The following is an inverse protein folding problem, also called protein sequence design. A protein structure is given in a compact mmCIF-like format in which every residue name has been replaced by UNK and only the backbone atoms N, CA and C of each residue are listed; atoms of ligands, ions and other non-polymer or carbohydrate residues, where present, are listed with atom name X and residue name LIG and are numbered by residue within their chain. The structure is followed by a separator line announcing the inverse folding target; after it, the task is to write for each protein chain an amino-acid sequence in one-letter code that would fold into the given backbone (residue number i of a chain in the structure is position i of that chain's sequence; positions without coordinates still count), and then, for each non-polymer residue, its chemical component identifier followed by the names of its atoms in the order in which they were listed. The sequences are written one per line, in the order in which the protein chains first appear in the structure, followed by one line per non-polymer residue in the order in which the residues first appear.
data_IF_178379121459
#
_entry.id   IF_178379121459
#
_cell.length_a   1.000
_cell.length_b   1.000
_cell.length_c   1.000
_cell.angle_alpha   90.00
_cell.angle_beta   90.00
_cell.angle_gamma   90.00
#
_symmetry.space_group_name_H-M   'P 1'
#
loop_
_entity.id
_entity.type
_entity.pdbx_description
1 polymer ?
#
# COMPACT_ATOMS: atom_id res chain seq x y z
N UNK A 1 -1.93 -17.04 4.87
CA UNK A 1 -0.50 -17.25 4.38
C UNK A 1 -0.51 -15.73 3.91
N UNK A 2 -0.08 -14.34 4.37
CA UNK A 2 -0.09 -13.40 3.86
C UNK A 2 0.83 -13.21 2.57
N UNK A 3 0.53 -12.56 1.47
CA UNK A 3 1.96 -12.38 0.54
C UNK A 3 1.56 -10.69 0.12
N UNK A 4 2.92 -10.06 0.20
CA UNK A 4 3.29 -8.88 0.11
C UNK A 4 3.71 -8.70 -1.30
N UNK A 5 3.27 -7.72 -2.20
CA UNK A 5 4.23 -7.08 -3.04
C UNK A 5 3.86 -5.56 -3.73
N UNK A 6 4.69 -5.29 -4.06
CA UNK A 6 4.60 -3.63 -4.60
C UNK A 6 5.31 -3.30 -5.91
N UNK A 7 4.36 -2.51 -6.91
CA UNK A 7 4.86 -2.14 -8.02
C UNK A 7 5.09 -0.27 -7.98
N UNK A 8 5.66 0.10 -8.66
CA UNK A 8 5.79 1.69 -8.95
C UNK A 8 4.16 2.37 -10.01
N UNK A 9 4.13 3.37 -9.86
CA UNK A 9 3.43 4.34 -10.59
C UNK A 9 4.28 5.03 -10.89
N UNK A 10 3.57 5.21 -12.40
CA UNK A 10 4.17 6.49 -13.10
C UNK A 10 3.19 7.69 -13.62
N UNK A 11 3.85 8.76 -13.77
CA UNK A 11 2.97 10.19 -14.76
C UNK A 11 1.73 10.17 -13.32
N UNK A 12 0.85 9.49 -12.97
CA UNK A 12 0.09 9.92 -12.28
C UNK A 12 -0.23 8.72 -11.39
N UNK A 13 -1.37 9.02 -10.10
CA UNK A 13 -1.75 7.65 -9.24
C UNK A 13 -3.09 7.90 -9.05
N UNK A 14 -3.72 8.89 -9.80
CA UNK A 14 -4.77 9.36 -10.23
C UNK A 14 -5.82 7.81 -10.05
N UNK A 15 -5.20 7.07 -11.19
CA UNK A 15 -6.00 6.18 -11.91
C UNK A 15 -6.09 4.88 -11.03
N UNK A 16 -4.93 4.81 -10.24
CA UNK A 16 -4.86 3.47 -9.20
C UNK A 16 -5.72 3.87 -8.21
N UNK A 17 -5.86 5.33 -7.55
CA UNK A 17 -6.68 5.37 -6.01
C UNK A 17 -8.38 5.68 -6.94
N UNK A 18 -8.22 5.67 -7.80
CA UNK A 18 -9.93 5.46 -8.18
C UNK A 18 -9.98 3.88 -8.07
N UNK A 19 -9.18 3.23 -8.97
CA UNK A 19 -9.41 1.84 -8.96
C UNK A 19 -9.50 1.35 -7.30
N UNK A 20 -8.92 1.17 -6.39
CA UNK A 20 -8.35 1.18 -4.98
C UNK A 20 -9.77 1.34 -4.56
N UNK A 21 -10.11 2.64 -4.53
CA UNK A 21 -10.95 3.00 -3.76
C UNK A 21 -12.65 2.90 -4.00
N UNK A 22 -12.84 2.00 -5.27
CA UNK A 22 -14.23 1.84 -5.58
C UNK A 22 -14.92 1.01 -4.72
N UNK A 23 -16.01 1.76 -4.62
CA UNK A 23 -17.30 1.42 -3.32
C UNK A 23 -17.72 0.05 -3.53
N UNK A 24 -17.94 -0.25 -4.43
CA UNK A 24 -18.20 -2.08 -4.88
C UNK A 24 -17.04 -3.04 -4.42
N UNK A 25 -16.24 -2.49 -4.16
CA UNK A 25 -15.18 -3.49 -3.40
C UNK A 25 -14.64 -3.14 -1.92
N UNK A 26 -14.92 -2.10 -1.90
CA UNK A 26 -14.60 -1.56 -0.35
C UNK A 26 -15.70 -1.32 1.01
N UNK A 27 -16.88 -1.68 0.81
CA UNK A 27 -18.17 -1.84 1.50
C UNK A 27 -18.59 -0.66 1.18
N UNK A 28 -18.86 -0.20 0.30
CA UNK A 28 -19.54 0.79 0.03
C UNK A 28 -18.30 2.40 0.04
N UNK A 29 -17.30 1.83 0.47
CA UNK A 29 -16.40 3.32 0.96
C UNK A 29 -15.73 2.74 2.30
N UNK A 30 -16.45 2.08 3.28
CA UNK A 30 -16.22 2.49 4.44
C UNK A 30 -14.66 1.37 5.14
N UNK A 31 -14.03 0.81 3.90
CA UNK A 31 -13.12 0.39 3.87
C UNK A 31 -11.90 0.93 2.70
N UNK A 32 -11.59 2.23 3.45
CA UNK A 32 -10.81 3.22 3.00
C UNK A 32 -10.68 4.14 3.54
N UNK A 33 -9.22 4.32 3.91
CA UNK A 33 -8.45 5.30 5.10
C UNK A 33 -7.20 5.87 4.36
N UNK A 34 -7.36 7.33 4.55
CA UNK A 34 -6.11 8.67 4.45
C UNK A 34 -5.49 8.11 4.96
N UNK A 35 -3.53 8.02 4.76
CA UNK A 35 -2.71 8.23 5.97
C UNK A 35 -2.11 9.61 5.40
N UNK A 36 -1.96 10.84 6.46
CA UNK A 36 -1.28 11.92 6.12
C UNK A 36 -2.54 12.60 4.33
N UNK A 37 -3.29 12.12 4.23
CA UNK A 37 -4.18 12.68 3.01
C UNK A 37 -5.45 12.07 3.20
N UNK A 38 -6.40 12.88 2.43
CA UNK A 38 -7.96 12.21 2.33
C UNK A 38 -7.78 10.93 1.92
N UNK A 39 -8.93 10.50 1.97
CA UNK A 39 -9.17 9.01 1.74
C UNK A 39 -10.14 9.17 0.37
N UNK A 40 -10.75 10.31 0.29
CA UNK A 40 -10.90 10.41 -1.52
C UNK A 40 -10.01 10.46 -2.43
N UNK A 41 -10.23 9.77 -3.56
CA UNK A 41 -9.58 9.10 -4.56
C UNK A 41 -9.01 10.44 -5.37
N UNK A 42 -10.09 11.99 -5.82
CA UNK A 42 -9.66 12.55 -6.62
C UNK A 42 -8.90 13.76 -4.99
N UNK A 43 -9.77 14.16 -3.93
CA UNK A 43 -8.79 14.90 -3.47
C UNK A 43 -7.20 14.17 -2.98
N UNK A 44 -7.00 13.62 -2.57
CA UNK A 44 -5.97 12.27 -2.31
C UNK A 44 -4.88 12.41 -3.30
N UNK A 45 -5.19 12.46 -4.44
CA UNK A 45 -4.54 12.49 -5.82
C UNK A 45 -3.76 14.02 -6.00
N UNK A 46 -4.80 15.37 -5.50
CA UNK A 46 -4.45 16.80 -5.62
C UNK A 46 -3.73 17.03 -4.63
N UNK A 47 -3.83 16.43 -3.30
CA UNK A 47 -3.08 16.70 -2.09
C UNK A 47 -1.25 16.06 -2.12
N UNK A 48 -1.42 14.91 -2.98
CA UNK A 48 0.02 14.48 -3.32
C UNK A 48 0.83 14.84 -4.46
N UNK A 49 -0.12 15.74 -5.45
CA UNK A 49 0.59 16.06 -7.13
C UNK A 49 1.18 17.94 -6.11
N UNK A 50 0.27 18.68 -4.59
CA UNK A 50 0.69 19.46 -4.24
C UNK A 50 2.31 19.66 -3.68
N UNK A 51 1.75 18.26 -2.87
CA UNK A 51 3.60 17.49 -2.14
C UNK A 51 4.34 17.47 -3.34
N UNK A 52 4.64 16.96 -4.23
CA UNK A 52 5.55 16.84 -5.27
C UNK A 52 5.62 17.68 -5.77
N UNK A 53 4.48 19.27 -6.05
CA UNK A 53 5.02 20.47 -6.63
C UNK A 53 6.02 20.96 -5.34
N UNK A 54 5.36 21.26 -4.34
CA UNK A 54 6.62 21.67 -3.01
C UNK A 54 7.60 21.39 -2.79
N UNK A 55 8.13 20.01 -2.82
CA UNK A 55 9.19 19.57 -2.85
C UNK A 55 9.78 19.04 -4.65
N UNK A 56 9.58 19.94 -5.49
CA UNK A 56 10.07 20.06 -6.72
C UNK A 56 10.22 18.52 -7.15
N UNK A 57 9.52 17.95 -6.80
CA UNK A 57 9.52 16.24 -7.12
C UNK A 57 9.14 16.17 -9.04
N UNK A 58 9.95 16.26 -9.68
CA UNK A 58 10.11 15.93 -11.32
C UNK A 58 10.08 14.91 -11.81
N UNK A 59 10.49 13.46 -11.33
CA UNK A 59 10.60 12.14 -11.48
C UNK A 59 9.46 11.43 -11.79
N UNK A 60 9.76 10.70 -12.95
CA UNK A 60 8.80 9.93 -13.73
C UNK A 60 8.02 8.57 -12.64
N UNK A 61 8.35 8.73 -11.42
CA UNK A 61 7.72 7.75 -10.59
C UNK A 61 7.04 8.41 -9.05
N UNK A 62 5.74 8.44 -9.30
CA UNK A 62 5.09 9.11 -8.75
C UNK A 62 4.30 9.06 -7.26
N UNK A 63 4.67 7.18 -7.41
CA UNK A 63 3.98 6.69 -5.95
C UNK A 63 4.40 5.34 -6.42
N UNK A 64 3.66 4.26 -5.14
CA UNK A 64 3.80 2.82 -5.43
C UNK A 64 2.33 2.23 -5.04
N UNK A 65 1.98 1.44 -5.69
CA UNK A 65 1.05 0.51 -5.61
C UNK A 65 1.55 -1.02 -4.55
N UNK A 66 0.98 -1.00 -3.57
CA UNK A 66 1.24 -2.00 -2.09
C UNK A 66 0.04 -3.19 -2.59
N UNK A 67 0.34 -4.26 -2.41
CA UNK A 67 -0.61 -5.24 -2.58
C UNK A 67 -0.75 -6.29 -1.51
N UNK A 68 -1.29 -6.52 -0.58
CA UNK A 68 -1.28 -7.44 0.82
C UNK A 68 -3.02 -8.01 0.54
N UNK A 69 -2.41 -9.55 0.50
CA UNK A 69 -3.37 -10.74 0.20
C UNK A 69 -3.52 -11.46 1.25
N UNK A 70 -4.41 -11.98 2.00
CA UNK A 70 -4.69 -12.93 3.13
C UNK A 70 -4.98 -14.28 2.38
N UNK A 71 -4.52 -15.45 3.53
CA UNK A 71 -5.18 -16.63 3.17
C UNK A 71 -6.94 -16.54 3.61
N UNK A 72 -7.52 -17.05 2.57
CA UNK A 72 -8.79 -17.62 2.99
C UNK A 72 -9.14 -18.44 4.13
N UNK A 73 -8.15 -18.83 4.66
CA UNK A 73 -8.14 -20.16 5.77
C UNK A 73 -8.03 -19.31 7.00
N UNK A 74 -7.81 -18.51 6.80
CA UNK A 74 -7.52 -17.33 8.24
C UNK A 74 -8.88 -16.53 8.43
N UNK A 75 -8.96 -16.89 10.19
CA UNK A 75 -10.30 -16.15 10.41
C UNK A 75 -10.10 -14.76 10.57
N UNK A 76 -10.42 -14.07 9.92
CA UNK A 76 -9.69 -12.31 9.26
C UNK A 76 -10.89 -11.86 9.45
N UNK A 77 -11.65 -10.66 10.26
CA UNK A 77 -12.80 -9.33 9.84
C UNK A 77 -11.83 -8.29 8.37
N UNK A 78 -13.16 -7.98 8.24
CA UNK A 78 -12.37 -7.30 7.06
C UNK A 78 -12.07 -6.11 8.10
N UNK A 79 -12.42 -5.49 8.78
CA UNK A 79 -11.79 -4.66 9.63
C UNK A 79 -10.81 -4.52 10.14
N UNK A 80 -9.99 -5.96 10.64
CA UNK A 80 -8.66 -6.37 10.97
C UNK A 80 -7.71 -6.37 9.76
N UNK A 81 -8.43 -6.52 8.64
CA UNK A 81 -7.61 -7.05 7.43
C UNK A 81 -7.52 -5.15 7.06
N UNK A 82 -8.05 -4.48 7.22
CA UNK A 82 -8.08 -3.16 6.88
C UNK A 82 -6.86 -2.13 7.78
N UNK A 83 -6.97 -2.83 8.99
CA UNK A 83 -5.97 -2.16 10.04
C UNK A 83 -4.45 -2.83 9.92
N UNK A 84 -4.50 -3.98 9.48
CA UNK A 84 -2.89 -4.40 9.64
C UNK A 84 -2.40 -3.59 7.74
N UNK A 85 -3.37 -2.91 7.18
CA UNK A 85 -2.79 -2.57 5.96
C UNK A 85 -2.78 -1.12 6.41
N UNK A 86 -3.11 -0.64 7.30
CA UNK A 86 -2.70 0.64 8.15
C UNK A 86 -1.49 1.43 9.37
N UNK A 87 -1.88 -0.38 9.49
CA UNK A 87 -0.29 -0.36 10.73
C UNK A 87 1.18 -0.72 9.68
N UNK A 88 0.83 -1.49 8.67
CA UNK A 88 2.01 -1.30 7.74
C UNK A 88 2.49 -0.35 7.13
N UNK A 89 1.66 0.61 6.38
CA UNK A 89 1.97 1.89 6.45
C UNK A 89 3.05 2.99 7.59
N UNK A 90 2.03 2.64 8.63
CA UNK A 90 2.60 3.68 9.63
C UNK A 90 4.12 2.88 10.15
N UNK A 91 4.11 1.73 9.96
CA UNK A 91 5.48 1.59 10.43
C UNK A 91 6.30 1.55 9.86
N UNK A 92 6.31 1.48 8.27
CA UNK A 92 7.27 1.37 7.43
C UNK A 92 7.30 3.01 6.62
N UNK A 93 6.46 3.62 6.68
CA UNK A 93 6.41 4.98 5.26
C UNK A 93 5.40 5.98 6.54
N UNK A 94 5.57 6.29 8.07
CA UNK A 94 4.93 7.38 8.85
C UNK A 94 4.97 8.87 8.05
N UNK A 95 5.53 8.94 7.39
CA UNK A 95 5.54 10.21 7.09
C UNK A 95 5.43 10.58 5.84
N UNK A 96 5.11 9.58 4.79
CA UNK A 96 4.38 9.46 3.40
C UNK A 96 2.66 9.97 3.34
N UNK A 97 2.57 10.11 2.30
CA UNK A 97 0.70 10.53 2.18
C UNK A 97 0.19 8.82 1.17
N UNK A 98 -0.59 8.34 2.02
CA UNK A 98 -1.15 6.97 1.56
C UNK A 98 -2.73 7.12 1.47
N UNK A 99 -2.71 5.70 0.39
CA UNK A 99 -4.29 5.87 0.78
C UNK A 99 -4.62 4.08 0.82
N UNK A 100 -5.04 3.67 2.29
CA UNK A 100 -5.10 2.04 2.28
C UNK A 100 -6.49 1.41 1.92
N UNK A 101 -7.18 0.72 1.12
CA UNK A 101 -8.25 0.21 0.68
C UNK A 101 -7.93 -1.16 0.80
N UNK A 102 -9.43 -1.88 1.46
CA UNK A 102 -9.03 -3.16 1.72
C UNK A 102 -10.80 -4.05 0.66
N UNK A 103 -10.15 -4.70 0.09
CA UNK A 103 -10.88 -5.11 -1.33
C UNK A 103 -12.02 -6.48 -0.30
N UNK A 104 -12.85 -6.81 -1.06
CA UNK A 104 -14.14 -8.29 -0.42
C UNK A 104 -14.55 -8.83 -1.26
N UNK A 105 -14.43 -8.34 -2.54
CA UNK A 105 -15.21 -8.52 -3.79
C UNK A 105 -15.12 -9.85 -4.24
N UNK A 106 -13.64 -10.37 -4.17
CA UNK A 106 -12.96 -12.01 -3.94
C UNK A 106 -12.87 -12.88 -2.78
N UNK A 107 -12.59 -13.91 -3.29
CA UNK A 107 -12.58 -15.02 -2.13
C UNK A 107 -11.27 -15.12 -1.23
N UNK A 108 -10.27 -14.26 -1.72
CA UNK A 108 -9.21 -13.68 -0.52
C UNK A 108 -9.26 -12.08 -0.14
N UNK A 109 -9.53 -11.59 0.89
CA UNK A 109 -9.36 -10.45 1.44
C UNK A 109 -8.32 -9.76 1.11
N UNK A 110 -8.22 -8.77 0.33
CA UNK A 110 -6.68 -8.24 -0.13
C UNK A 110 -6.74 -6.65 0.39
N UNK A 111 -5.69 -6.11 0.70
CA UNK A 111 -5.36 -4.59 0.86
C UNK A 111 -4.67 -3.96 -0.43
N UNK A 112 -5.03 -3.05 -0.94
CA UNK A 112 -4.25 -1.97 -1.57
C UNK A 112 -3.93 -0.74 -1.53
N UNK A 113 -2.72 -0.71 -1.33
CA UNK A 113 -1.76 0.53 -0.90
C UNK A 113 -1.45 1.44 -2.24
N UNK A 114 -1.96 2.51 -2.29
CA UNK A 114 -1.63 4.06 -2.80
C UNK A 114 -0.53 4.47 -2.13
N UNK A 115 1.34 4.55 -2.27
CA UNK A 115 1.52 5.26 -1.43
C UNK A 115 2.16 6.51 -2.43
N UNK A 116 2.48 7.68 -2.03
CA UNK A 116 3.30 8.66 -2.52
C UNK A 116 4.34 9.00 -2.64
N UNK A 117 5.22 8.91 -3.43
CA UNK A 117 6.89 8.86 -3.32
C UNK A 117 7.91 9.89 -2.56
N UNK A 118 6.99 10.89 -2.04
CA UNK A 118 7.71 11.90 -1.30
C UNK A 118 7.46 12.27 0.17
N UNK A 119 8.66 12.24 1.07
CA UNK A 119 8.34 12.06 2.21
C UNK A 119 7.54 13.54 2.89
N UNK A 120 7.07 14.13 3.34
CA UNK A 120 5.58 15.05 3.39
C UNK A 120 7.08 15.92 4.47
N UNK A 121 7.71 15.83 5.40
CA UNK A 121 8.77 16.38 6.36
C UNK A 121 9.82 16.72 5.59
N UNK A 122 10.51 15.95 5.08
CA UNK A 122 12.17 16.19 4.57
C UNK A 122 12.03 16.57 3.17
N UNK A 123 10.97 16.15 2.48
CA UNK A 123 10.72 16.43 0.82
C UNK A 123 11.18 15.40 0.21
N UNK A 124 12.60 14.81 0.98
CA UNK A 124 13.16 13.38 -0.14
C UNK A 124 12.39 12.45 -0.82
N UNK A 125 12.98 11.94 -1.77
CA UNK A 125 12.13 10.97 -2.69
C UNK A 125 12.08 9.49 -1.71
N UNK A 126 11.02 8.68 -2.15
CA UNK A 126 11.53 6.97 -1.45
C UNK A 126 12.27 6.59 -2.45
N UNK A 127 13.52 5.99 -2.38
CA UNK A 127 14.87 5.54 -2.95
C UNK A 127 14.30 4.08 -3.63
N UNK A 128 15.18 3.98 -4.53
CA UNK A 128 14.92 2.69 -5.21
C UNK A 128 15.56 1.42 -4.22
N UNK A 129 16.48 2.18 -3.14
CA UNK A 129 16.60 0.64 -2.27
C UNK A 129 15.73 0.22 -1.76
N UNK A 130 14.19 0.49 -2.01
CA UNK A 130 13.00 -0.26 -1.79
C UNK A 130 12.65 -1.52 -3.07
N UNK A 131 13.02 -1.32 -4.46
CA UNK A 131 13.11 -1.86 -5.67
C UNK A 131 14.29 -3.11 -5.06
N UNK A 132 15.42 -2.96 -4.61
CA UNK A 132 16.55 -4.01 -3.70
C UNK A 132 15.64 -4.46 -2.81
N UNK A 133 16.16 -6.09 -3.06
CA UNK A 133 15.90 -7.22 -2.24
C UNK A 133 15.27 -7.01 -0.74
N UNK A 134 15.99 -5.77 -0.51
CA UNK A 134 16.17 -5.45 1.12
C UNK A 134 14.85 -4.82 1.34
N UNK A 135 14.59 -3.94 0.17
CA UNK A 135 13.02 -3.08 0.53
C UNK A 135 11.89 -3.94 0.25
N UNK A 136 12.10 -4.63 -0.59
CA UNK A 136 10.49 -5.32 -0.61
C UNK A 136 10.49 -6.30 0.69
N UNK A 137 11.95 -7.43 0.90
CA UNK A 137 12.02 -7.93 2.18
C UNK A 137 11.69 -7.23 3.35
N UNK A 138 12.05 -5.99 3.32
CA UNK A 138 11.35 -5.41 4.73
C UNK A 138 9.80 -5.30 4.75
N UNK A 139 9.53 -5.07 3.66
CA UNK A 139 7.74 -4.40 3.65
C UNK A 139 7.23 -6.10 4.28
N UNK A 140 7.52 -7.13 3.82
CA UNK A 140 7.35 -8.20 3.44
C UNK A 140 7.04 -8.66 5.09
N UNK A 141 8.81 -8.71 5.44
CA UNK A 141 8.40 -9.14 7.00
C UNK A 141 8.03 -8.09 8.03
N UNK A 142 8.19 -7.07 7.76
CA UNK A 142 6.76 -5.77 8.40
C UNK A 142 5.42 -6.63 8.63
N UNK A 143 4.91 -6.31 7.48
CA UNK A 143 3.66 -7.33 7.33
C UNK A 143 3.29 -8.50 7.69
N UNK A 144 4.49 -9.41 7.70
CA UNK A 144 4.51 -10.77 8.39
C UNK A 144 4.21 -10.61 9.83
N UNK A 145 5.13 -9.78 10.23
CA UNK A 145 4.97 -9.17 12.05
C UNK A 145 3.77 -8.89 12.71
N UNK A 146 3.35 -7.90 11.57
CA UNK A 146 1.70 -7.05 11.83
C UNK A 146 0.72 -8.82 11.79
N UNK A 147 1.01 -9.25 10.50
CA UNK A 147 0.13 -10.17 10.76
C UNK A 147 -0.12 -11.19 11.46
N UNK A 148 0.83 -11.89 12.29
CA UNK A 148 1.46 -12.79 13.26
C UNK A 148 0.68 -12.07 14.67
N UNK A 149 1.06 -11.00 14.59
CA UNK A 149 0.55 -10.49 16.17
C UNK A 149 -1.18 -10.33 15.85
N UNK A 150 -1.75 -10.69 14.64
CA UNK A 150 -3.19 -10.91 14.38
C UNK A 150 -3.64 -12.15 14.61
N UNK A 151 -2.69 -13.35 14.59
CA UNK A 151 -2.78 -15.17 14.36
C UNK A 151 -2.61 -14.88 13.16
N UNK A 152 -2.45 -14.60 12.34
CA UNK A 152 -2.64 -15.25 10.86
C UNK A 152 -1.42 -16.37 10.53
N UNK A 153 -1.71 -17.08 9.48
CA UNK A 153 -0.35 -17.66 8.57
C UNK A 153 0.45 -16.24 8.29
N UNK A 154 1.42 -17.17 7.88
CA UNK A 154 2.55 -16.48 7.05
C UNK A 154 3.21 -17.22 6.19
N UNK A 155 4.09 -16.81 5.09
CA UNK A 155 5.02 -17.76 4.00
C UNK A 155 6.27 -17.09 5.10
N UNK A 156 6.81 -18.14 5.51
CA UNK A 156 7.98 -18.91 6.15
C UNK A 156 9.30 -18.58 4.43
N UNK A 157 8.90 -18.93 3.66
CA UNK A 157 9.45 -18.98 2.23
C UNK A 157 9.02 -18.53 1.34
N UNK A 158 8.98 -16.89 0.72
CA UNK A 158 8.46 -16.43 -0.08
C UNK A 158 9.57 -16.87 -1.47
N UNK A 159 8.94 -17.13 -2.45
CA UNK A 159 9.04 -17.64 -3.56
C UNK A 159 10.16 -16.48 -3.99
N UNK A 160 11.53 -16.24 -4.43
CA UNK A 160 12.13 -15.42 -5.32
C UNK A 160 11.20 -14.55 -6.11
N UNK A 161 11.29 -13.54 -6.68
CA UNK A 161 10.66 -12.28 -7.04
C UNK A 161 11.22 -12.97 -8.31
N UNK A 162 10.09 -12.93 -9.70
CA UNK A 162 10.53 -13.44 -10.84
C UNK A 162 10.96 -12.43 -11.23
N UNK A 163 12.21 -11.70 -11.73
CA UNK A 163 12.75 -10.22 -12.02
C UNK A 163 11.67 -10.03 -13.53
N UNK A 164 11.50 -10.90 -14.45
CA UNK A 164 10.91 -11.04 -15.51
C UNK A 164 9.20 -11.49 -15.60
N UNK A 165 8.53 -10.74 -14.90
CA UNK A 165 7.09 -10.40 -15.53
C UNK A 165 6.77 -9.29 -16.08
N UNK A 166 6.82 -9.47 -17.33
CA UNK A 166 6.73 -8.29 -18.13
C UNK A 166 5.22 -8.35 -18.12
#
# INVERSE_FOLDING_TARGET
MTVTFRKALHKSNLGCLIYITNPNKTDGGLLVSGINCSPDANLAHNEMLMMNRLYNNKGRRTGYHIYQSFNYTDKLSYEEAHEIGIETVKRLYPNFQAVVATHIDKAHIHNHIVLNSVNIKTGKKLTDSLWHEEGISNLRKVSDEISKEYGLTVLNDAPPINKYSN
#
